data_IF_977561397037
#
_entry.id   IF_977561397037
#
_cell.length_a   1.000
_cell.length_b   1.000
_cell.length_c   1.000
_cell.angle_alpha   90.00
_cell.angle_beta   90.00
_cell.angle_gamma   90.00
#
_symmetry.space_group_name_H-M   'P 1'
#
loop_
_entity.id
_entity.type
_entity.pdbx_description
1 polymer ?
#
# COMPACT_ATOMS: atom_id res chain seq x y z
N UNK A 1 -15.13 12.37 -7.71
CA UNK A 1 -14.37 12.15 -6.47
C UNK A 1 -13.13 12.83 -6.83
N UNK A 2 -12.25 13.08 -5.26
CA UNK A 2 -11.46 14.66 -5.60
C UNK A 2 -10.31 14.25 -4.97
N UNK A 3 -9.54 14.89 -5.65
CA UNK A 3 -7.94 14.57 -5.57
C UNK A 3 -7.38 15.17 -4.23
N UNK A 4 -8.22 15.49 -3.20
CA UNK A 4 -8.29 15.73 -1.72
C UNK A 4 -7.70 14.49 -1.21
N UNK A 5 -8.59 13.55 -1.35
CA UNK A 5 -8.75 12.38 -0.44
C UNK A 5 -7.37 11.34 -0.85
N UNK A 6 -6.98 11.15 -1.89
CA UNK A 6 -5.84 10.48 -2.54
C UNK A 6 -4.57 11.28 -1.59
N UNK A 7 -4.84 12.81 -1.76
CA UNK A 7 -3.63 13.25 -1.33
C UNK A 7 -3.62 12.93 0.48
N UNK A 8 -4.53 12.81 0.86
CA UNK A 8 -4.91 12.88 2.51
C UNK A 8 -3.76 11.55 2.65
N UNK A 9 -4.64 10.70 2.06
CA UNK A 9 -4.17 8.65 2.25
C UNK A 9 -2.85 8.79 1.88
N UNK A 10 -2.14 9.34 1.15
CA UNK A 10 -0.61 9.16 0.85
C UNK A 10 -0.06 9.74 1.98
N UNK A 11 -0.62 10.90 2.57
CA UNK A 11 0.10 11.50 3.43
C UNK A 11 0.17 11.02 5.03
N UNK A 12 -0.98 10.73 5.15
CA UNK A 12 -1.05 9.46 6.14
C UNK A 12 -0.47 8.20 6.52
N UNK A 13 -0.22 8.00 4.78
CA UNK A 13 0.76 6.47 4.61
C UNK A 13 1.94 6.77 5.70
N UNK A 14 2.88 7.57 4.83
CA UNK A 14 3.64 8.62 5.28
C UNK A 14 3.80 8.81 6.67
N UNK A 15 2.93 9.47 6.99
CA UNK A 15 3.27 10.34 8.18
C UNK A 15 3.02 8.57 9.55
N UNK A 16 2.28 7.63 9.16
CA UNK A 16 1.80 6.65 10.24
C UNK A 16 2.21 5.61 9.59
N UNK A 17 3.35 5.37 8.90
CA UNK A 17 3.60 3.89 8.01
C UNK A 17 3.09 2.96 8.70
N UNK A 18 2.99 2.66 10.03
CA UNK A 18 2.76 1.46 10.63
C UNK A 18 1.59 0.97 10.53
N UNK A 19 0.36 1.71 10.54
CA UNK A 19 -1.05 1.86 10.59
C UNK A 19 -1.65 1.22 9.34
N UNK A 20 -0.49 1.44 8.41
CA UNK A 20 -0.94 0.89 7.01
C UNK A 20 -0.19 -0.22 6.53
N UNK A 21 0.35 -1.36 7.43
CA UNK A 21 0.56 -2.63 7.27
C UNK A 21 -0.58 -3.20 7.39
N UNK A 22 -0.41 -4.04 6.02
CA UNK A 22 -1.46 -5.21 5.71
C UNK A 22 -1.06 -6.26 5.74
N UNK A 23 -2.34 -7.29 6.30
CA UNK A 23 -1.56 -8.29 6.35
C UNK A 23 -1.54 -9.76 4.78
N UNK A 24 -2.68 -9.38 4.04
CA UNK A 24 -2.98 -9.60 2.88
C UNK A 24 -3.39 -8.37 1.99
N UNK A 25 -3.41 -8.92 0.62
CA UNK A 25 -3.48 -8.20 -0.54
C UNK A 25 -5.15 -7.65 -0.90
N UNK A 26 -5.87 -8.79 -0.02
CA UNK A 26 -7.35 -8.21 0.21
C UNK A 26 -7.33 -6.95 0.74
N UNK A 27 -6.41 -6.31 2.01
CA UNK A 27 -6.79 -5.43 3.15
C UNK A 27 -6.20 -4.40 2.43
N UNK A 28 -4.96 -4.50 1.68
CA UNK A 28 -3.90 -3.76 0.65
C UNK A 28 -5.02 -2.89 -0.27
N UNK A 29 -5.85 -4.11 -0.74
CA UNK A 29 -6.38 -3.57 -2.02
C UNK A 29 -7.58 -2.29 -1.43
N UNK A 30 -8.26 -3.07 -0.29
CA UNK A 30 -9.41 -2.41 0.68
C UNK A 30 -8.68 -0.56 0.61
N UNK A 31 -7.63 -0.89 1.42
CA UNK A 31 -6.91 0.52 2.00
C UNK A 31 -6.83 1.62 0.52
N UNK A 32 -5.89 0.52 -0.82
CA UNK A 32 -5.52 1.32 -2.20
C UNK A 32 -6.77 2.11 -3.29
N UNK A 33 -8.10 1.36 -2.22
CA UNK A 33 -9.17 1.63 -3.44
C UNK A 33 -9.90 2.46 -2.71
N UNK A 34 -10.30 4.12 -3.87
CA UNK A 34 -11.10 5.35 -3.38
C UNK A 34 -11.89 5.31 -4.41
N UNK A 35 -13.23 5.17 -3.14
CA UNK A 35 -14.60 5.04 -4.00
C UNK A 35 -15.01 4.22 -4.20
N UNK A 36 -14.93 3.30 -6.09
CA UNK A 36 -15.05 2.65 -6.43
C UNK A 36 -13.57 1.99 -7.64
N UNK A 37 -12.51 2.33 -7.46
CA UNK A 37 -11.60 2.19 -8.66
C UNK A 37 -9.97 2.24 -7.15
N UNK A 38 -9.34 1.27 -7.51
CA UNK A 38 -7.75 0.68 -7.05
C UNK A 38 -7.28 2.25 -7.53
N UNK A 39 -6.40 2.99 -6.85
CA UNK A 39 -5.67 4.13 -7.07
C UNK A 39 -4.12 3.64 -6.87
N UNK A 40 -3.34 3.56 -7.96
CA UNK A 40 -1.89 2.96 -8.07
C UNK A 40 -1.33 3.64 -7.35
N UNK A 41 -1.32 5.31 -7.45
CA UNK A 41 -0.46 5.69 -6.17
C UNK A 41 -0.79 5.78 -4.51
N UNK A 42 -1.80 4.84 -4.42
CA UNK A 42 -1.59 4.38 -2.85
C UNK A 42 -0.91 3.12 -2.54
N UNK A 43 -1.21 2.70 -3.87
CA UNK A 43 -0.10 0.81 -3.85
C UNK A 43 1.20 1.55 -3.78
N UNK A 44 1.59 2.36 -4.60
CA UNK A 44 2.93 2.65 -4.39
C UNK A 44 3.76 3.16 -3.49
N UNK A 45 2.65 4.14 -2.75
CA UNK A 45 3.12 4.69 -1.04
C UNK A 45 3.33 3.57 -0.31
N UNK A 46 2.46 2.42 -0.16
CA UNK A 46 2.60 1.13 0.75
C UNK A 46 4.33 0.65 0.36
N UNK A 47 4.25 0.52 -1.08
CA UNK A 47 5.37 -0.03 -1.27
C UNK A 47 7.22 0.74 -1.09
N UNK A 48 6.07 1.97 -0.88
CA UNK A 48 7.49 2.92 -0.94
C UNK A 48 7.72 3.14 1.14
N UNK A 49 6.65 3.30 1.62
CA UNK A 49 7.07 3.67 3.25
C UNK A 49 6.55 3.02 4.38
N UNK A 50 5.99 1.85 4.02
CA UNK A 50 5.40 0.54 4.57
C UNK A 50 6.58 -0.08 4.81
N UNK A 51 7.04 -0.22 6.31
CA UNK A 51 8.28 -1.66 6.45
C UNK A 51 8.29 -2.74 6.72
N UNK A 52 7.21 -3.31 5.70
CA UNK A 52 7.09 -4.87 5.61
C UNK A 52 8.11 -5.42 5.17
N UNK A 53 9.36 -4.99 5.07
CA UNK A 53 10.58 -5.77 4.17
C UNK A 53 10.74 -5.36 2.87
N UNK A 54 12.23 -6.14 2.23
CA UNK A 54 12.07 -5.90 0.75
C UNK A 54 12.45 -7.18 0.31
N UNK A 55 12.15 -7.46 -0.68
CA UNK A 55 12.44 -8.89 -2.22
C UNK A 55 13.16 -7.86 -2.82
N UNK A 56 14.42 -8.52 -3.68
CA UNK A 56 15.13 -8.12 -4.96
C UNK A 56 15.18 -6.56 -4.78
N UNK A 57 15.29 -5.76 -3.75
CA UNK A 57 15.65 -4.14 -3.60
C UNK A 57 13.98 -3.63 -3.61
N UNK A 58 12.92 -4.31 -4.26
CA UNK A 58 11.68 -3.22 -3.69
C UNK A 58 11.36 -3.72 -2.44
N UNK A 59 10.22 -2.52 -1.98
CA UNK A 59 9.81 -3.06 -0.25
C UNK A 59 8.64 -3.53 -0.77
N UNK A 60 8.39 -4.49 0.63
CA UNK A 60 7.15 -5.53 0.35
C UNK A 60 6.03 -4.81 0.65
N UNK A 61 4.54 -5.14 0.13
CA UNK A 61 3.53 -4.21 0.88
C UNK A 61 2.15 -4.95 1.46
N UNK A 62 2.60 -6.49 1.23
CA UNK A 62 2.10 -7.39 1.86
C UNK A 62 2.28 -8.24 2.85
N UNK A 63 2.11 -9.00 3.82
CA UNK A 63 2.78 -9.92 4.94
C UNK A 63 2.51 -11.67 4.11
N UNK A 64 1.52 -11.45 3.66
CA UNK A 64 1.06 -12.87 2.62
C UNK A 64 0.40 -12.84 1.24
N UNK A 65 0.40 -13.42 0.49
CA UNK A 65 -0.23 -13.53 -0.54
C UNK A 65 0.92 -12.57 -1.77
N UNK A 66 0.28 -12.68 -2.90
CA UNK A 66 1.06 -11.72 -4.25
C UNK A 66 1.40 -10.64 -3.60
N UNK A 67 2.74 -10.18 -3.85
CA UNK A 67 3.63 -8.68 -3.63
C UNK A 67 3.78 -8.01 -4.72
N UNK A 68 3.51 -7.00 -4.80
CA UNK A 68 4.30 -5.61 -5.52
C UNK A 68 5.74 -5.93 -5.78
N UNK A 69 6.27 -7.03 -5.06
CA UNK A 69 7.32 -7.12 -5.47
C UNK A 69 7.76 -8.22 -6.06
N UNK A 70 6.71 -8.97 -6.59
CA UNK A 70 6.82 -9.74 -7.80
C UNK A 70 7.24 -11.12 -6.97
N UNK A 71 7.18 -11.12 -5.45
CA UNK A 71 7.04 -12.47 -5.54
C UNK A 71 5.55 -13.14 -3.99
N UNK A 72 5.53 -14.04 -3.95
CA UNK A 72 4.65 -14.39 -2.62
C UNK A 72 5.32 -14.74 -1.52
N UNK A 73 4.12 -13.81 -0.74
CA UNK A 73 4.45 -14.11 1.16
C UNK A 73 3.54 -14.62 1.65
#
# INVERSE_FOLDING_TARGET
MTLGTRIAVIDDIRKNPLDHVHRDLESLTACATIGRALDPSIVEAHSKYTPLGKNGGRNCDVLSGPCSCSAWH
#
